data_IF_823371543614
#
_entry.id   IF_823371543614
#
_cell.length_a   1.000
_cell.length_b   1.000
_cell.length_c   1.000
_cell.angle_alpha   90.00
_cell.angle_beta   90.00
_cell.angle_gamma   90.00
#
_symmetry.space_group_name_H-M   'P 1'
#
loop_
_entity.id
_entity.type
_entity.pdbx_description
1 polymer ?
#
# COMPACT_ATOMS: atom_id res chain seq x y z
N UNK A 1 -8.04 13.62 -10.41
CA UNK A 1 -8.85 14.02 -10.30
C UNK A 1 -10.41 14.11 -11.57
N UNK A 2 -11.42 13.53 -11.84
CA UNK A 2 -12.26 13.88 -12.27
C UNK A 2 -12.67 15.03 -12.90
N UNK A 3 -12.14 15.67 -13.97
CA UNK A 3 -12.66 16.57 -14.76
C UNK A 3 -14.11 17.06 -15.22
N UNK A 4 -14.72 15.28 -14.76
CA UNK A 4 -16.16 15.81 -15.39
C UNK A 4 -17.18 14.87 -14.21
N UNK A 5 -18.49 14.93 -14.38
CA UNK A 5 -19.12 14.82 -13.46
C UNK A 5 -19.55 13.07 -13.99
N UNK A 6 -19.38 13.12 -15.31
CA UNK A 6 -19.48 11.48 -16.11
C UNK A 6 -17.83 10.72 -16.26
N UNK A 7 -18.58 9.19 -15.87
CA UNK A 7 -17.25 8.47 -16.15
C UNK A 7 -17.79 7.40 -17.28
N UNK A 8 -17.16 7.32 -18.96
CA UNK A 8 -17.30 6.63 -19.48
C UNK A 8 -16.90 5.51 -20.03
N UNK A 9 -17.27 3.99 -19.85
CA UNK A 9 -16.52 3.18 -20.01
C UNK A 9 -16.69 1.67 -21.42
N UNK A 10 -15.82 1.89 -21.67
CA UNK A 10 -15.86 1.10 -23.49
C UNK A 10 -15.48 -0.55 -23.77
N UNK A 11 -16.30 -1.27 -23.15
CA UNK A 11 -15.78 -2.51 -23.57
C UNK A 11 -15.68 -3.03 -25.18
N UNK A 12 -14.65 -2.94 -25.62
CA UNK A 12 -13.96 -3.18 -26.84
C UNK A 12 -13.74 -4.72 -26.95
N UNK A 13 -14.12 -5.13 -28.05
CA UNK A 13 -13.95 -7.26 -28.71
C UNK A 13 -12.43 -6.70 -29.50
N UNK A 14 -11.89 -7.81 -29.24
CA UNK A 14 -10.60 -8.14 -29.61
C UNK A 14 -10.95 -9.24 -30.05
N UNK A 15 -10.68 -10.12 -31.16
CA UNK A 15 -10.52 -11.48 -32.07
C UNK A 15 -12.10 -11.45 -31.87
N UNK A 16 -12.42 -13.16 -31.53
CA UNK A 16 -13.87 -13.52 -32.18
C UNK A 16 -14.40 -13.70 -30.99
N UNK A 17 -13.88 -12.90 -29.72
CA UNK A 17 -14.68 -13.40 -28.21
C UNK A 17 -16.23 -12.50 -28.49
N UNK A 18 -17.03 -12.55 -27.47
CA UNK A 18 -18.08 -11.36 -26.45
C UNK A 18 -17.35 -10.95 -25.81
N UNK A 19 -17.47 -9.64 -25.51
CA UNK A 19 -16.42 -8.78 -24.42
C UNK A 19 -17.46 -8.88 -23.10
N UNK A 20 -17.00 -8.84 -22.13
CA UNK A 20 -17.99 -9.38 -20.80
C UNK A 20 -17.34 -8.15 -19.84
N UNK A 21 -17.90 -7.51 -18.78
CA UNK A 21 -17.75 -7.33 -17.35
C UNK A 21 -18.68 -7.71 -16.70
N UNK A 22 -18.01 -8.53 -15.21
CA UNK A 22 -18.78 -9.28 -14.26
C UNK A 22 -19.37 -8.05 -13.37
N UNK A 23 -18.63 -7.44 -13.11
CA UNK A 23 -18.79 -5.86 -11.82
C UNK A 23 -17.92 -4.97 -12.49
N UNK A 24 -18.26 -3.36 -12.02
CA UNK A 24 -17.56 -2.47 -11.49
C UNK A 24 -17.97 -1.69 -10.74
N UNK A 25 -16.66 -1.26 -9.88
CA UNK A 25 -16.66 -0.89 -8.90
C UNK A 25 -16.04 0.78 -8.69
N UNK A 26 -16.47 1.35 -8.22
CA UNK A 26 -16.22 3.04 -8.37
C UNK A 26 -16.15 3.59 -6.86
N UNK A 27 -14.65 3.83 -6.20
CA UNK A 27 -14.83 4.66 -4.97
C UNK A 27 -14.35 6.07 -5.18
N UNK A 28 -14.68 6.66 -4.45
CA UNK A 28 -14.95 7.90 -3.92
C UNK A 28 -12.66 7.56 -3.71
N UNK A 29 -11.86 9.04 -4.03
CA UNK A 29 -10.28 9.31 -3.98
C UNK A 29 -10.47 10.50 -3.72
N UNK A 30 -9.36 10.58 -2.69
CA UNK A 30 -8.92 12.14 -2.54
C UNK A 30 -8.20 11.97 -3.14
N UNK A 31 -7.40 13.38 -3.55
CA UNK A 31 -6.02 14.02 -3.92
C UNK A 31 -4.98 13.57 -2.96
N UNK A 32 -5.21 13.70 -1.76
CA UNK A 32 -4.28 13.45 -0.51
C UNK A 32 -3.88 12.33 -0.64
N UNK A 33 -4.89 10.82 -0.99
CA UNK A 33 -4.17 9.84 -0.96
C UNK A 33 -2.73 9.31 -1.76
N UNK A 34 -2.34 10.15 -2.09
CA UNK A 34 -1.11 10.01 -3.60
C UNK A 34 -0.83 11.26 -3.84
N UNK A 35 0.11 12.14 -3.06
CA UNK A 35 -0.03 13.51 -2.60
C UNK A 35 1.41 14.09 -3.56
N UNK A 36 2.31 13.31 -3.80
CA UNK A 36 3.41 13.49 -5.31
C UNK A 36 3.25 12.84 -6.37
N UNK A 37 1.89 12.68 -6.80
CA UNK A 37 1.89 12.32 -8.32
C UNK A 37 1.15 13.11 -8.30
N UNK A 38 1.35 13.44 -9.55
CA UNK A 38 0.38 14.55 -10.42
C UNK A 38 -0.79 14.63 -10.86
N UNK A 39 -1.94 15.64 -10.67
CA UNK A 39 -3.52 15.06 -10.88
C UNK A 39 -3.53 14.45 -12.24
N UNK A 40 -2.93 14.73 -13.29
CA UNK A 40 -2.75 14.24 -14.26
C UNK A 40 -2.53 12.88 -14.92
N UNK A 41 -1.95 12.34 -13.95
CA UNK A 41 -1.36 11.06 -14.57
C UNK A 41 -2.37 9.82 -13.69
N UNK A 42 -2.49 9.14 -14.45
CA UNK A 42 -3.87 8.10 -13.66
C UNK A 42 -2.60 6.65 -13.17
N UNK A 43 -3.00 6.07 -12.26
CA UNK A 43 -2.06 4.86 -11.14
C UNK A 43 -3.02 3.90 -11.87
N UNK A 44 -2.18 3.19 -12.10
CA UNK A 44 -2.56 1.35 -11.73
C UNK A 44 -1.85 0.68 -10.76
N UNK A 45 -2.55 0.18 -10.08
CA UNK A 45 -2.14 -0.53 -8.94
C UNK A 45 -1.41 -2.06 -8.89
N UNK A 46 -0.35 -1.92 -8.81
CA UNK A 46 0.42 -3.51 -9.11
C UNK A 46 0.67 -4.00 -7.61
N UNK A 47 0.49 -3.62 -6.10
CA UNK A 47 0.89 -4.06 -5.26
C UNK A 47 0.58 -3.21 -4.09
N UNK A 48 -0.28 -3.66 -3.31
CA UNK A 48 -0.66 -3.07 -1.72
C UNK A 48 -0.72 -4.31 -0.76
N UNK A 49 0.13 -3.71 0.27
CA UNK A 49 0.64 -4.89 1.23
C UNK A 49 0.51 -4.43 2.49
N UNK A 50 -0.65 -5.43 3.46
CA UNK A 50 -0.48 -5.42 4.84
C UNK A 50 0.84 -6.39 5.51
N UNK A 51 2.24 -5.88 5.67
CA UNK A 51 3.17 -6.67 6.02
C UNK A 51 3.28 -6.87 7.26
N UNK A 52 2.46 -6.26 8.24
CA UNK A 52 2.54 -6.45 9.80
C UNK A 52 1.41 -7.52 9.86
N UNK A 53 0.55 -7.87 8.83
CA UNK A 53 -0.88 -8.83 9.22
C UNK A 53 -0.31 -10.37 9.20
N UNK A 54 -0.54 -11.61 9.31
CA UNK A 54 -1.08 -12.80 9.19
C UNK A 54 -2.32 -12.79 9.21
N UNK A 55 -3.47 -12.15 8.70
CA UNK A 55 -4.83 -12.60 8.55
C UNK A 55 -4.62 -13.20 7.02
N UNK A 56 -5.40 -14.43 6.25
CA UNK A 56 -5.87 -14.44 5.54
C UNK A 56 -6.79 -13.50 4.48
N UNK A 57 -7.28 -12.95 5.11
CA UNK A 57 -8.73 -11.63 4.82
C UNK A 57 -7.67 -10.81 4.64
N UNK A 58 -8.08 -9.53 3.87
CA UNK A 58 -7.21 -8.43 3.78
C UNK A 58 -8.23 -7.47 4.67
N UNK A 59 -7.05 -6.65 4.60
CA UNK A 59 -7.64 -5.39 5.44
C UNK A 59 -8.62 -4.23 4.54
N UNK A 60 -9.29 -4.28 5.03
CA UNK A 60 -10.48 -3.10 3.91
C UNK A 60 -11.36 -2.50 4.65
N UNK A 61 -12.61 -1.87 4.06
CA UNK A 61 -13.96 -1.69 4.87
C UNK A 61 -14.26 -2.44 5.84
N UNK A 62 -14.60 -2.19 6.74
CA UNK A 62 -14.55 -0.82 7.93
C UNK A 62 -13.47 -0.25 8.41
N UNK A 63 -12.49 -0.71 8.37
CA UNK A 63 -10.87 -0.18 8.52
C UNK A 63 -10.50 0.65 7.87
N UNK A 64 -10.57 0.32 6.44
CA UNK A 64 -10.09 1.49 5.51
C UNK A 64 -11.50 1.91 4.74
N UNK A 65 -11.80 3.31 5.11
CA UNK A 65 -12.77 4.11 4.52
C UNK A 65 -12.74 4.04 2.98
N UNK A 66 -11.84 4.02 2.38
CA UNK A 66 -11.82 3.92 1.02
C UNK A 66 -11.74 2.41 0.13
N UNK A 67 -11.95 1.34 0.91
CA UNK A 67 -12.22 0.08 0.86
C UNK A 67 -11.21 -0.67 -0.19
N UNK A 68 -9.62 0.13 0.08
CA UNK A 68 -8.96 -0.53 -0.64
C UNK A 68 -8.31 -2.05 -0.02
N UNK A 69 -7.80 -2.77 -0.81
CA UNK A 69 -7.57 -4.26 -0.46
C UNK A 69 -6.32 -4.14 0.04
N UNK A 70 -5.79 -4.36 1.38
CA UNK A 70 -4.54 -4.74 1.56
C UNK A 70 -4.03 -6.30 2.10
N UNK A 71 -3.64 -6.72 1.45
CA UNK A 71 -2.71 -8.42 1.18
C UNK A 71 -2.07 -8.66 2.55
N UNK A 72 -2.59 -9.63 3.20
CA UNK A 72 -1.30 -9.96 3.86
C UNK A 72 -0.13 -10.99 3.03
N UNK A 73 1.08 -10.30 2.99
CA UNK A 73 2.46 -10.34 2.92
C UNK A 73 3.27 -11.61 3.87
N UNK A 74 3.06 -12.68 3.94
CA UNK A 74 3.95 -13.85 4.72
C UNK A 74 5.21 -13.98 4.35
N UNK A 75 6.40 -14.30 4.93
CA UNK A 75 7.92 -14.13 5.10
C UNK A 75 8.04 -15.42 6.25
N UNK A 76 8.49 -16.36 5.90
CA UNK A 76 8.61 -17.50 6.89
C UNK A 76 10.36 -16.79 7.84
N UNK A 77 10.18 -17.58 9.07
CA UNK A 77 11.44 -16.55 10.06
C UNK A 77 11.44 -15.28 10.25
N UNK A 78 10.37 -14.75 10.01
CA UNK A 78 9.75 -13.73 11.00
C UNK A 78 8.91 -13.21 11.75
N UNK A 79 9.30 -12.55 13.08
CA UNK A 79 8.92 -11.95 14.16
C UNK A 79 7.70 -10.77 13.66
N UNK A 80 6.46 -11.33 13.68
CA UNK A 80 4.90 -9.99 13.78
C UNK A 80 4.86 -9.74 14.89
N UNK A 81 4.47 -8.89 14.96
CA UNK A 81 4.15 -7.83 16.21
C UNK A 81 2.86 -6.71 16.05
N UNK A 82 2.22 -6.64 16.84
CA UNK A 82 0.96 -5.94 17.03
C UNK A 82 0.87 -4.56 18.37
N UNK A 83 0.22 -3.59 18.31
CA UNK A 83 -0.36 -3.11 19.28
C UNK A 83 -2.39 -2.73 19.06
N UNK A 84 -2.52 -2.69 20.20
CA UNK A 84 -3.88 -1.99 20.46
C UNK A 84 -3.71 -0.52 20.85
N UNK A 85 -2.80 0.01 20.90
CA UNK A 85 -2.65 1.72 21.19
C UNK A 85 -2.87 2.32 20.14
N UNK A 86 -2.56 3.61 20.41
CA UNK A 86 -3.81 4.70 19.39
C UNK A 86 -1.72 5.03 18.60
N UNK A 87 -1.75 4.27 17.16
CA UNK A 87 -0.49 5.20 16.77
C UNK A 87 -0.76 6.82 16.83
N UNK A 88 0.42 7.17 17.03
CA UNK A 88 0.95 8.54 16.73
C UNK A 88 1.45 9.03 15.37
N UNK A 89 1.48 10.46 15.17
CA UNK A 89 2.10 10.78 14.53
C UNK A 89 1.15 11.50 12.99
N UNK A 90 1.61 11.79 12.28
CA UNK A 90 1.21 12.51 10.97
C UNK A 90 1.35 11.81 10.03
N UNK A 91 0.58 11.24 9.17
CA UNK A 91 1.13 10.34 8.69
C UNK A 91 0.78 11.10 7.14
N UNK A 92 1.82 11.00 6.04
CA UNK A 92 1.75 11.80 5.05
C UNK A 92 1.16 10.95 4.37
N UNK A 93 0.16 9.91 4.01
CA UNK A 93 -0.28 9.07 3.50
C UNK A 93 -1.59 8.68 4.02
N UNK A 94 -3.05 9.16 3.24
CA UNK A 94 -4.36 8.31 4.13
C UNK A 94 -4.43 7.07 4.23
N UNK A 95 -3.42 6.40 5.24
CA UNK A 95 -2.85 4.90 5.40
C UNK A 95 -4.04 4.78 6.76
N UNK A 96 -4.99 3.38 6.61
CA UNK A 96 -5.72 2.79 7.86
C UNK A 96 -4.94 2.41 9.44
N UNK A 97 -5.12 3.37 10.23
CA UNK A 97 -4.74 2.40 11.81
C UNK A 97 -4.28 1.38 11.46
N UNK A 98 -5.25 0.49 11.00
CA UNK A 98 -5.16 -0.84 11.25
C UNK A 98 -4.03 -1.87 10.85
N UNK A 99 -3.62 -0.83 9.52
CA UNK A 99 -2.15 -1.15 8.57
C UNK A 99 -1.08 -0.65 9.52
N UNK A 100 -0.89 0.24 10.68
CA UNK A 100 0.12 0.88 11.26
C UNK A 100 0.45 0.33 12.72
N UNK A 101 -1.01 -0.72 12.61
CA UNK A 101 -0.32 -1.50 14.70
C UNK A 101 -0.30 -3.11 14.51
N UNK A 102 -0.13 -2.83 12.71
CA UNK A 102 0.91 -4.54 12.56
C UNK A 102 1.94 -3.85 11.88
N UNK A 103 3.19 -5.03 12.56
CA UNK A 103 4.60 -4.52 11.91
C UNK A 103 4.95 -5.88 11.87
N UNK A 104 5.76 -6.00 10.77
CA UNK A 104 7.21 -7.07 11.02
C UNK A 104 8.81 -6.45 11.29
N UNK A 105 9.55 -7.20 11.93
CA UNK A 105 10.45 -7.46 12.70
C UNK A 105 11.56 -7.99 12.04
N UNK A 106 12.49 -7.77 11.64
CA UNK A 106 13.84 -8.90 10.85
C UNK A 106 15.06 -8.15 11.06
N UNK A 107 16.22 -8.72 11.18
CA UNK A 107 17.40 -8.06 10.75
C UNK A 107 17.59 -7.64 9.32
N UNK A 108 16.87 -8.17 8.81
CA UNK A 108 17.15 -7.95 6.94
C UNK A 108 15.78 -8.13 6.37
N UNK A 109 15.05 -7.93 5.52
CA UNK A 109 14.31 -8.20 4.74
C UNK A 109 14.21 -7.79 3.46
N UNK A 110 13.75 -8.51 2.45
CA UNK A 110 14.23 -8.21 0.87
C UNK A 110 13.07 -9.02 0.31
N UNK A 111 11.95 -8.16 -0.48
CA UNK A 111 11.05 -8.36 -1.24
C UNK A 111 11.22 -7.62 -2.81
N UNK A 112 10.55 -8.91 -3.86
CA UNK A 112 11.04 -8.65 -5.27
C UNK A 112 9.51 -8.84 -5.98
N UNK A 113 9.19 -7.81 -6.78
CA UNK A 113 7.77 -8.23 -7.58
C UNK A 113 8.79 -7.97 -8.95
N UNK A 114 8.43 -9.08 -10.10
CA UNK A 114 8.18 -9.09 -11.18
C UNK A 114 7.09 -8.64 -11.81
N UNK A 115 7.23 -7.41 -12.25
CA UNK A 115 6.37 -6.60 -13.13
C UNK A 115 6.78 -6.27 -14.54
N UNK A 116 5.28 -7.13 -15.69
CA UNK A 116 5.91 -7.16 -17.38
C UNK A 116 5.80 -5.42 -17.76
N UNK A 117 5.36 -4.34 -16.83
CA UNK A 117 5.34 -3.33 -17.38
C UNK A 117 6.61 -2.15 -17.19
N UNK A 118 7.25 -1.60 -18.41
CA UNK A 118 7.90 -0.45 -17.80
C UNK A 118 7.27 0.83 -18.15
N UNK A 119 7.77 1.71 -17.12
CA UNK A 119 7.55 3.27 -17.09
C UNK A 119 7.90 3.12 -15.40
N UNK A 120 7.09 4.61 -15.29
CA UNK A 120 7.41 5.30 -13.91
C UNK A 120 6.72 4.91 -12.71
N UNK A 121 7.14 4.31 -11.76
CA UNK A 121 6.83 3.44 -10.48
C UNK A 121 6.51 4.59 -9.16
N UNK A 122 5.64 4.53 -8.49
CA UNK A 122 5.48 5.66 -7.35
C UNK A 122 5.04 4.36 -6.41
N UNK A 123 6.03 3.98 -5.55
CA UNK A 123 6.05 3.30 -4.05
C UNK A 123 5.77 4.00 -3.51
N UNK A 124 5.29 3.74 -1.99
CA UNK A 124 4.85 4.48 -0.89
C UNK A 124 5.04 3.09 -0.10
N UNK A 125 5.76 3.67 1.16
CA UNK A 125 6.08 2.94 2.34
C UNK A 125 5.88 3.47 3.45
N UNK A 126 5.13 3.06 4.55
CA UNK A 126 4.76 3.41 5.62
C UNK A 126 5.10 2.55 6.49
N UNK A 127 5.60 3.05 7.62
CA UNK A 127 6.57 2.99 9.17
C UNK A 127 6.14 3.33 10.03
N UNK A 128 6.10 2.76 11.23
CA UNK A 128 5.57 2.94 12.85
C UNK A 128 6.25 2.14 13.70
N UNK A 129 6.76 3.26 15.06
CA UNK A 129 7.49 2.32 15.82
C UNK A 129 5.94 1.83 16.55
N UNK A 130 5.49 0.80 16.58
CA UNK A 130 4.74 0.37 17.56
C UNK A 130 4.88 -0.65 18.68
N UNK A 131 6.54 -0.66 19.53
CA UNK A 131 6.84 -0.95 20.76
C UNK A 131 7.28 0.05 21.21
N UNK A 132 6.89 -0.05 22.69
CA UNK A 132 7.94 0.66 23.59
C UNK A 132 9.10 0.48 23.64
N UNK A 133 9.90 1.75 23.22
CA UNK A 133 11.22 1.56 23.29
C UNK A 133 11.69 2.38 24.73
N UNK A 134 12.79 2.07 25.34
CA UNK A 134 13.55 2.56 26.46
C UNK A 134 14.10 4.29 25.61
N UNK A 135 14.38 4.91 26.62
CA UNK A 135 14.87 6.61 25.77
C UNK A 135 16.19 6.69 25.55
N UNK A 136 17.22 5.27 24.96
CA UNK A 136 18.20 5.06 24.98
C UNK A 136 18.61 4.30 23.72
N UNK A 137 16.90 3.20 23.40
CA UNK A 137 16.75 2.42 22.64
C UNK A 137 16.28 3.43 21.08
N UNK A 138 17.19 3.55 19.99
CA UNK A 138 16.81 4.06 19.07
C UNK A 138 16.93 2.39 17.74
N UNK A 139 15.88 2.62 16.71
CA UNK A 139 15.75 1.33 15.63
C UNK A 139 16.31 2.01 14.62
N UNK A 140 17.28 2.13 13.71
CA UNK A 140 17.67 2.31 12.59
C UNK A 140 18.19 1.25 11.49
N UNK A 141 17.65 1.66 10.51
CA UNK A 141 17.69 0.48 9.54
C UNK A 141 17.77 1.66 7.64
N UNK A 142 18.78 0.89 6.82
CA UNK A 142 18.72 0.75 5.81
C UNK A 142 17.98 0.57 4.73
N UNK A 143 17.73 1.36 3.66
CA UNK A 143 16.39 0.97 2.42
C UNK A 143 17.11 0.91 1.07
N UNK A 144 16.99 -0.19 0.51
CA UNK A 144 17.68 0.05 -0.93
C UNK A 144 16.50 -0.59 -1.64
N UNK A 145 16.39 0.29 -3.00
CA UNK A 145 15.25 0.13 -3.73
C UNK A 145 15.93 -0.44 -5.17
N UNK A 146 15.91 -1.20 -5.91
CA UNK A 146 16.57 -1.69 -7.29
C UNK A 146 18.26 -1.69 -7.54
N UNK A 147 18.50 -1.95 -5.60
CA UNK A 147 19.82 -2.26 -5.57
C UNK A 147 20.52 -0.31 -5.19
N UNK A 148 19.78 0.32 -5.55
CA UNK A 148 19.83 1.84 -4.92
C UNK A 148 19.77 2.10 -3.81
N UNK A 149 20.55 2.69 -2.82
CA UNK A 149 20.32 2.99 -1.84
C UNK A 149 19.34 4.66 -1.28
N UNK A 150 18.43 4.30 -0.39
CA UNK A 150 17.54 5.88 0.05
C UNK A 150 17.56 6.14 1.01
N UNK A 151 18.08 7.25 1.53
CA UNK A 151 17.95 8.18 2.39
C UNK A 151 16.38 8.45 3.06
N UNK A 152 16.14 8.46 4.28
CA UNK A 152 14.80 8.44 4.89
C UNK A 152 14.95 9.78 5.30
N UNK A 153 14.94 10.52 4.94
CA UNK A 153 14.72 11.87 5.77
C UNK A 153 13.10 11.80 6.65
#
# INVERSE_FOLDING_TARGET
MARSASISVCVARSGDGTPFISALELRPMTPSMYPTVARNYSLFLLVRSDYGSLSTSPTRYPDDEFDRIWQSETSDNILYINTTDNISGEPLLEIPSAIYRTALVSDSIRWSWDFEQSGDYFIALAFAEIETLNIAEVREFTLSIDGEWKYLD
#
